data_IF_893053803303
#
_entry.id   IF_893053803303
#
_cell.length_a   1.000
_cell.length_b   1.000
_cell.length_c   1.000
_cell.angle_alpha   90.00
_cell.angle_beta   90.00
_cell.angle_gamma   90.00
#
_symmetry.space_group_name_H-M   'P 1'
#
loop_
_entity.id
_entity.type
_entity.pdbx_description
1 polymer ?
#
# COMPACT_ATOMS: atom_id res chain seq x y z
N UNK A 1 12.83 14.35 15.34
CA UNK A 1 11.66 13.56 14.93
C UNK A 1 10.51 13.21 15.03
N UNK A 2 9.93 13.73 13.65
CA UNK A 2 8.69 13.66 13.66
C UNK A 2 7.99 13.18 12.25
N UNK A 3 7.30 11.59 12.93
CA UNK A 3 6.42 10.66 12.41
C UNK A 3 7.18 9.96 11.13
N UNK A 4 7.97 8.90 11.25
CA UNK A 4 7.14 7.56 10.50
C UNK A 4 6.25 7.57 10.77
N UNK A 5 5.15 7.80 9.99
CA UNK A 5 3.63 7.44 9.87
C UNK A 5 3.30 6.03 9.95
N UNK A 6 3.30 5.30 11.18
CA UNK A 6 2.98 3.90 11.69
C UNK A 6 1.77 3.34 10.73
N UNK A 7 1.11 4.26 10.09
CA UNK A 7 -0.79 3.85 9.99
C UNK A 7 -0.10 3.83 8.41
N UNK A 8 0.74 4.66 7.80
CA UNK A 8 0.98 4.74 6.26
C UNK A 8 0.97 3.31 5.52
N UNK A 9 1.76 2.62 6.14
CA UNK A 9 1.93 1.26 5.62
C UNK A 9 0.79 0.40 5.89
N UNK A 10 0.01 0.26 7.14
CA UNK A 10 -1.09 -0.44 7.19
C UNK A 10 -2.25 0.24 6.16
N UNK A 11 -2.67 1.36 5.88
CA UNK A 11 -3.73 2.28 5.03
C UNK A 11 -3.02 1.23 3.43
N UNK A 12 -1.83 1.21 3.57
CA UNK A 12 -1.65 0.88 2.11
C UNK A 12 -1.44 -0.72 1.94
N UNK A 13 -1.71 -1.70 3.21
CA UNK A 13 -1.65 -3.19 2.97
C UNK A 13 -3.22 -3.45 2.87
N UNK A 14 -4.05 -2.35 3.89
CA UNK A 14 -5.55 -2.74 3.89
C UNK A 14 -5.89 -2.59 1.97
N UNK A 15 -5.32 -1.24 1.46
CA UNK A 15 -5.53 -1.41 0.03
C UNK A 15 -4.99 -1.75 -0.60
N UNK A 16 -4.45 -3.17 -0.66
CA UNK A 16 -3.63 -4.39 -1.60
C UNK A 16 -4.83 -5.56 -0.95
N UNK A 17 -5.14 -5.60 0.46
CA UNK A 17 -6.51 -6.54 0.36
C UNK A 17 -7.20 -6.08 -0.12
N UNK A 18 -8.08 -4.98 -0.32
CA UNK A 18 -9.62 -4.32 -0.96
C UNK A 18 -9.15 -5.16 -2.65
N UNK A 19 -8.14 -5.16 -3.11
CA UNK A 19 -7.84 -5.02 -4.24
C UNK A 19 -7.60 -7.32 -4.97
N UNK A 20 -7.44 -7.82 -3.65
CA UNK A 20 -7.54 -9.10 -3.93
C UNK A 20 -6.44 -9.40 -4.00
N UNK A 21 -5.50 -8.75 -3.59
CA UNK A 21 -3.66 -9.12 -3.55
C UNK A 21 -3.12 -9.54 -2.05
N UNK A 22 -2.66 -10.32 -1.91
CA UNK A 22 -2.29 -10.94 -1.24
C UNK A 22 -0.65 -10.36 -1.06
N UNK A 23 -0.62 -10.22 0.11
CA UNK A 23 1.42 -9.77 0.29
C UNK A 23 1.86 -10.59 0.75
N UNK A 24 2.73 -11.46 0.30
CA UNK A 24 3.45 -12.81 0.26
C UNK A 24 4.91 -12.64 1.14
N UNK A 25 5.75 -11.05 0.58
CA UNK A 25 6.96 -10.71 1.45
C UNK A 25 6.78 -9.30 0.85
N UNK A 26 7.16 -8.38 2.02
CA UNK A 26 7.76 -7.03 1.66
C UNK A 26 8.94 -6.49 2.13
N UNK A 27 9.82 -5.50 1.72
CA UNK A 27 10.61 -4.50 2.23
C UNK A 27 10.09 -3.34 2.17
N UNK A 28 10.60 -2.64 3.33
CA UNK A 28 10.07 -1.66 3.71
C UNK A 28 11.03 -0.59 4.48
N UNK A 29 11.84 0.43 3.74
CA UNK A 29 13.09 1.16 4.11
C UNK A 29 12.29 2.35 4.18
N UNK A 30 12.68 3.46 5.38
CA UNK A 30 12.41 4.90 5.40
C UNK A 30 14.11 5.70 5.58
N UNK A 31 14.33 5.88 4.20
CA UNK A 31 15.28 6.33 3.97
C UNK A 31 15.36 8.06 4.15
N UNK A 32 15.63 9.00 5.26
CA UNK A 32 15.84 10.37 5.28
C UNK A 32 14.76 10.88 5.47
N UNK A 33 14.19 10.26 6.54
CA UNK A 33 12.91 10.63 7.03
C UNK A 33 11.67 11.51 6.74
N UNK A 34 11.77 11.31 5.13
CA UNK A 34 11.19 12.17 4.40
C UNK A 34 10.36 11.27 3.30
N UNK A 35 10.98 9.85 3.15
CA UNK A 35 10.39 8.84 1.88
C UNK A 35 10.21 7.75 2.48
N UNK A 36 8.87 7.46 2.47
CA UNK A 36 8.34 6.11 2.62
C UNK A 36 8.85 5.33 1.42
N UNK A 37 9.55 3.54 1.26
CA UNK A 37 9.91 2.99 0.16
C UNK A 37 8.91 1.69 0.36
N UNK A 38 8.15 0.95 0.08
CA UNK A 38 7.36 -0.24 0.45
C UNK A 38 7.91 -1.15 -0.94
N UNK A 39 8.39 -2.16 -0.95
CA UNK A 39 8.42 -3.01 -2.20
C UNK A 39 7.74 -4.31 -1.53
N UNK A 40 7.03 -5.14 -2.32
CA UNK A 40 5.96 -6.21 -2.42
C UNK A 40 5.73 -7.13 -3.01
N UNK A 41 5.72 -8.74 -2.87
CA UNK A 41 5.84 -9.76 -3.67
C UNK A 41 4.39 -9.92 -2.77
N UNK A 42 3.57 -10.42 -3.83
CA UNK A 42 2.19 -10.75 -3.80
C UNK A 42 1.67 -12.05 -4.70
N UNK A 43 0.29 -12.51 -4.57
CA UNK A 43 -0.33 -13.48 -5.22
C UNK A 43 -1.21 -12.73 -5.23
N UNK A 44 -2.05 -12.87 -6.90
CA UNK A 44 -3.59 -12.63 -6.80
C UNK A 44 -4.14 -14.06 -6.49
N UNK A 45 -5.36 -13.85 -5.79
CA UNK A 45 -6.20 -14.99 -5.82
C UNK A 45 -7.10 -15.45 -6.89
N UNK A 46 -6.88 -15.86 -8.05
CA UNK A 46 -7.58 -15.72 -9.20
C UNK A 46 -6.97 -16.96 -9.89
N UNK A 47 -7.75 -18.09 -9.12
CA UNK A 47 -7.75 -19.55 -9.49
C UNK A 47 -8.40 -19.20 -10.96
N UNK A 48 -9.09 -18.80 -11.26
CA UNK A 48 -10.22 -18.79 -12.33
C UNK A 48 -10.02 -17.40 -13.28
N UNK A 49 -9.31 -18.08 -14.36
CA UNK A 49 -9.13 -16.88 -15.05
C UNK A 49 -9.45 -15.20 -15.21
N UNK A 50 -8.66 -14.19 -15.30
CA UNK A 50 -8.36 -13.37 -15.98
C UNK A 50 -8.81 -12.20 -15.58
N UNK A 51 -8.65 -12.04 -13.94
CA UNK A 51 -8.71 -10.81 -12.85
C UNK A 51 -7.08 -10.23 -12.70
N UNK A 52 -6.28 -10.08 -13.97
CA UNK A 52 -5.10 -9.71 -13.49
C UNK A 52 -5.61 -7.81 -13.22
N UNK A 53 -4.64 -7.84 -11.65
CA UNK A 53 -5.17 -6.12 -11.20
C UNK A 53 -3.98 -5.32 -11.60
N UNK A 54 -5.14 -4.24 -12.71
CA UNK A 54 -4.05 -3.69 -13.50
C UNK A 54 -2.94 -2.73 -12.34
N UNK A 55 -1.87 -2.30 -13.18
CA UNK A 55 -0.95 -1.17 -12.14
C UNK A 55 -1.65 -0.10 -11.87
N UNK A 56 -2.18 0.20 -13.28
CA UNK A 56 -2.97 1.96 -12.18
C UNK A 56 -4.22 1.78 -11.45
N UNK A 57 -4.49 0.75 -11.26
CA UNK A 57 -5.70 0.18 -10.10
C UNK A 57 -4.72 0.17 -8.78
N UNK A 58 -3.49 -0.37 -8.93
CA UNK A 58 -2.58 -0.70 -8.11
C UNK A 58 -2.26 1.00 -7.44
N UNK A 59 -1.77 1.72 -8.15
CA UNK A 59 -1.16 2.63 -8.15
C UNK A 59 -2.51 3.91 -7.55
N UNK A 60 -3.64 4.06 -7.79
CA UNK A 60 -4.69 4.47 -7.71
C UNK A 60 -5.22 3.99 -5.94
N UNK A 61 -5.56 3.07 -5.75
CA UNK A 61 -5.45 2.64 -4.47
C UNK A 61 -4.36 3.11 -3.37
N UNK A 62 -3.24 2.71 -3.88
CA UNK A 62 -1.98 3.36 -3.11
C UNK A 62 -1.91 4.84 -2.72
N UNK A 63 -2.59 5.48 -3.74
CA UNK A 63 -2.42 6.63 -3.64
C UNK A 63 -3.31 7.59 -3.08
N UNK A 64 -4.53 7.28 -3.13
CA UNK A 64 -5.97 6.87 -1.91
C UNK A 64 -5.62 6.54 -0.62
N UNK A 65 -4.89 5.84 -0.04
CA UNK A 65 -4.18 5.23 0.95
C UNK A 65 -3.59 6.39 1.52
N UNK A 66 -2.65 6.93 1.00
CA UNK A 66 -1.54 7.75 1.38
C UNK A 66 -2.25 9.17 1.81
N UNK A 67 -3.40 8.98 0.71
CA UNK A 67 -3.86 10.60 0.87
C UNK A 67 -4.76 10.58 2.38
N UNK A 68 -5.58 9.61 2.24
CA UNK A 68 -6.71 9.47 3.40
C UNK A 68 -5.64 9.45 4.53
N UNK A 69 -4.47 9.11 4.67
CA UNK A 69 -3.33 8.81 5.70
C UNK A 69 -2.78 10.05 6.09
N UNK A 70 -2.87 10.87 5.00
CA UNK A 70 -2.67 12.53 5.58
C UNK A 70 -3.65 13.19 5.95
N UNK A 71 -4.68 13.27 5.39
CA UNK A 71 -6.00 13.81 5.77
C UNK A 71 -6.45 13.61 7.10
N UNK A 72 -6.35 12.64 6.98
CA UNK A 72 -6.71 11.82 8.68
C UNK A 72 -5.81 12.19 9.74
N UNK A 73 -4.11 13.19 9.57
CA UNK A 73 -3.52 13.71 10.68
C UNK A 73 -4.15 15.00 11.02
N UNK A 74 -5.20 15.36 10.77
CA UNK A 74 -6.26 16.55 10.94
C UNK A 74 -7.04 16.79 11.99
N UNK A 75 -6.90 15.85 13.24
CA UNK A 75 -8.02 15.68 14.16
C UNK A 75 -6.85 16.46 15.55
#
# INVERSE_FOLDING_TARGET
MEKSQPELLTSVLEAFEELGLDVLDADVSCADDTAFRLEALGSSQSEAAERSVDEQMVRHAVLQAIKKCIDGSSI
#
